data_IF_973269973593
#
_entry.id   IF_973269973593
#
_cell.length_a   1.000
_cell.length_b   1.000
_cell.length_c   1.000
_cell.angle_alpha   90.00
_cell.angle_beta   90.00
_cell.angle_gamma   90.00
#
_symmetry.space_group_name_H-M   'P 1'
#
loop_
_entity.id
_entity.type
_entity.pdbx_description
1 polymer ?
#
# COMPACT_ATOMS: atom_id res chain seq x y z
N UNK A 1 30.26 24.40 -1.71
CA UNK A 1 28.77 24.51 -1.73
C UNK A 1 28.33 23.28 -2.04
N UNK A 2 27.16 22.74 -1.20
CA UNK A 2 26.58 21.16 -1.54
C UNK A 2 25.54 21.57 -2.33
N UNK A 3 25.28 20.90 -3.92
CA UNK A 3 24.71 21.38 -4.72
C UNK A 3 23.89 20.20 -3.91
N UNK A 4 22.82 21.29 -4.18
CA UNK A 4 21.12 20.23 -3.60
C UNK A 4 20.68 19.56 -4.46
N UNK A 5 20.75 18.16 -4.30
CA UNK A 5 20.23 17.33 -4.69
C UNK A 5 18.98 16.91 -5.10
N UNK A 6 18.49 17.21 -6.04
CA UNK A 6 17.26 16.51 -6.82
C UNK A 6 16.89 15.46 -5.87
N UNK A 7 15.87 15.24 -5.20
CA UNK A 7 15.22 14.48 -4.63
C UNK A 7 14.14 13.85 -5.68
N UNK A 8 14.11 12.88 -5.71
CA UNK A 8 13.31 11.84 -6.64
C UNK A 8 11.61 11.35 -5.53
N UNK A 9 10.28 11.91 -5.84
CA UNK A 9 9.37 11.30 -5.48
C UNK A 9 8.25 10.69 -5.87
N UNK A 10 8.14 9.50 -5.96
CA UNK A 10 6.96 8.42 -6.24
C UNK A 10 5.96 7.78 -5.41
N UNK A 11 4.25 7.64 -6.03
CA UNK A 11 3.65 7.34 -5.12
C UNK A 11 2.47 6.18 -5.70
N UNK A 12 2.49 5.07 -4.92
CA UNK A 12 1.93 4.02 -5.07
C UNK A 12 0.33 4.34 -4.43
N UNK A 13 -1.02 3.98 -5.27
CA UNK A 13 -2.22 4.35 -4.83
C UNK A 13 -2.62 2.99 -5.18
N UNK A 14 -3.59 2.40 -3.80
CA UNK A 14 -4.51 1.13 -3.88
C UNK A 14 -5.69 1.87 -4.16
N UNK A 15 -6.88 1.05 -4.88
CA UNK A 15 -8.17 1.21 -5.40
C UNK A 15 -9.20 0.37 -5.03
N UNK A 16 -9.76 0.50 -4.42
CA UNK A 16 -10.98 -0.50 -4.47
C UNK A 16 -11.90 -0.76 -5.79
N UNK A 17 -12.03 -1.67 -6.62
CA UNK A 17 -12.65 -1.85 -7.53
C UNK A 17 -14.22 -2.23 -7.30
N UNK A 18 -15.12 -1.61 -7.88
CA UNK A 18 -16.33 -1.80 -7.58
C UNK A 18 -17.75 -1.48 -8.56
N UNK A 19 -18.77 -2.74 -8.48
CA UNK A 19 -19.27 -2.75 -9.19
C UNK A 19 -20.36 -1.21 -9.44
N UNK A 20 -20.96 -0.71 -10.23
CA UNK A 20 -21.99 0.69 -10.51
C UNK A 20 -22.91 0.51 -9.96
N UNK A 21 -23.71 -0.80 -10.33
CA UNK A 21 -25.31 -1.29 -10.41
C UNK A 21 -25.00 -1.82 -8.67
N UNK A 22 -24.50 -2.46 -8.28
CA UNK A 22 -24.95 -3.18 -6.70
C UNK A 22 -23.86 -2.35 -5.84
N UNK A 23 -23.08 -1.07 -6.28
CA UNK A 23 -22.39 -0.14 -5.68
C UNK A 23 -21.23 -1.39 -4.55
N UNK A 24 -21.19 -2.71 -4.50
CA UNK A 24 -20.28 -3.88 -3.89
C UNK A 24 -19.02 -3.84 -4.87
N UNK A 25 -17.89 -3.93 -3.80
CA UNK A 25 -16.72 -4.13 -4.39
C UNK A 25 -16.62 -5.84 -5.19
N UNK A 26 -15.91 -5.66 -6.27
CA UNK A 26 -16.06 -6.90 -6.87
C UNK A 26 -14.67 -7.38 -7.89
N UNK A 27 -14.72 -8.85 -7.79
CA UNK A 27 -13.16 -9.49 -8.08
C UNK A 27 -12.80 -9.90 -9.91
N UNK A 28 -13.65 -8.28 -10.29
CA UNK A 28 -13.22 -7.73 -11.84
C UNK A 28 -11.82 -7.14 -12.15
N UNK A 29 -10.42 -6.84 -11.32
CA UNK A 29 -9.62 -6.50 -11.23
C UNK A 29 -8.56 -6.90 -12.45
N UNK A 30 -8.77 -8.30 -13.02
CA UNK A 30 -7.77 -8.45 -14.45
C UNK A 30 -8.79 -7.77 -15.76
N UNK A 31 -9.73 -7.69 -15.42
CA UNK A 31 -11.14 -7.52 -16.53
C UNK A 31 -10.41 -6.00 -16.69
N UNK A 32 -10.40 -5.03 -15.89
CA UNK A 32 -10.19 -3.82 -15.94
C UNK A 32 -8.82 -3.58 -15.98
N UNK A 33 -7.47 -4.35 -15.64
CA UNK A 33 -6.28 -4.52 -16.14
C UNK A 33 -5.89 -4.31 -17.89
N UNK A 34 -6.85 -5.56 -18.44
CA UNK A 34 -6.86 -5.32 -19.36
C UNK A 34 -6.72 -4.56 -20.87
N UNK A 35 -7.45 -3.50 -20.42
CA UNK A 35 -7.42 -1.77 -20.91
C UNK A 35 -6.50 -0.98 -20.29
N UNK A 36 -5.48 -0.95 -19.49
CA UNK A 36 -4.67 -0.46 -18.89
C UNK A 36 -2.85 -0.77 -19.07
N UNK A 37 -2.50 0.15 -18.39
CA UNK A 37 -0.93 0.03 -19.15
C UNK A 37 -0.16 -0.70 -17.89
N UNK A 38 0.40 -1.86 -17.57
CA UNK A 38 0.89 -2.94 -16.75
C UNK A 38 2.29 -2.21 -16.18
N UNK A 39 3.18 -1.39 -16.98
CA UNK A 39 3.89 -0.71 -15.92
C UNK A 39 3.53 0.32 -15.44
N UNK A 40 1.84 0.75 -15.63
CA UNK A 40 1.47 1.82 -14.26
C UNK A 40 0.35 1.15 -13.48
N UNK A 41 -0.45 -0.11 -13.61
CA UNK A 41 -0.92 -0.54 -13.00
C UNK A 41 -0.63 -1.90 -13.02
N UNK A 42 -1.38 -2.66 -11.40
CA UNK A 42 -0.81 -4.19 -11.11
C UNK A 42 -2.28 -4.44 -10.44
N UNK A 43 -2.76 -5.82 -10.25
CA UNK A 43 -3.52 -6.53 -9.40
C UNK A 43 -2.77 -6.52 -7.78
N UNK A 44 -3.15 -6.01 -6.70
CA UNK A 44 -3.10 -6.59 -5.74
C UNK A 44 -3.44 -7.52 -4.93
N UNK A 45 -3.15 -7.82 -3.69
CA UNK A 45 -3.84 -9.35 -2.39
C UNK A 45 -4.90 -9.94 -2.59
N UNK A 46 -5.83 -9.03 -2.79
CA UNK A 46 -7.67 -9.32 -3.04
C UNK A 46 -7.90 -8.29 -5.00
N UNK A 47 -8.61 -9.64 -5.41
CA UNK A 47 -8.86 -9.47 -6.88
C UNK A 47 -9.87 -8.15 -6.99
N UNK A 48 -10.16 -7.43 -5.35
CA UNK A 48 -11.43 -5.92 -6.26
C UNK A 48 -9.93 -4.95 -5.82
N UNK A 49 -9.02 -5.08 -5.60
CA UNK A 49 -7.98 -4.21 -5.58
C UNK A 49 -6.97 -4.21 -6.71
N UNK A 50 -7.17 -2.75 -7.33
CA UNK A 50 -5.85 -2.21 -8.50
C UNK A 50 -4.84 -1.30 -7.69
N UNK A 51 -3.50 -1.30 -8.04
CA UNK A 51 -2.50 -0.35 -7.74
C UNK A 51 -2.32 0.89 -9.01
N UNK A 52 -2.28 1.44 -8.35
CA UNK A 52 -1.41 2.55 -9.62
C UNK A 52 -0.17 3.15 -9.15
N UNK A 53 0.76 3.12 -9.90
CA UNK A 53 2.38 3.57 -9.56
C UNK A 53 2.41 4.73 -10.43
N UNK A 54 3.07 5.93 -9.99
CA UNK A 54 3.88 7.26 -10.67
C UNK A 54 4.83 6.74 -10.56
N UNK A 55 5.38 7.59 -12.20
CA UNK A 55 6.51 8.00 -12.36
C UNK A 55 7.39 8.32 -11.54
N UNK A 56 8.74 8.42 -10.96
CA UNK A 56 9.51 8.94 -10.12
C UNK A 56 9.41 10.86 -11.29
N UNK A 57 9.08 11.89 -9.83
CA UNK A 57 8.66 13.11 -10.39
C UNK A 57 10.00 13.75 -9.40
N UNK A 58 10.19 15.00 -10.01
CA UNK A 58 11.16 15.81 -9.49
C UNK A 58 10.26 17.27 -8.62
N UNK A 59 9.03 16.98 -8.61
CA UNK A 59 8.32 18.41 -8.47
C UNK A 59 7.40 17.69 -8.40
N UNK A 60 6.08 18.54 -7.15
CA UNK A 60 4.95 18.16 -6.75
C UNK A 60 3.87 18.10 -7.69
N UNK A 61 4.01 19.52 -8.47
CA UNK A 61 3.43 19.86 -9.57
C UNK A 61 3.38 18.59 -10.59
N UNK A 62 4.62 18.33 -10.82
CA UNK A 62 4.42 16.86 -11.86
C UNK A 62 3.72 15.75 -11.18
N UNK A 63 3.91 15.63 -9.93
CA UNK A 63 3.31 14.16 -9.41
C UNK A 63 1.73 14.14 -9.35
N UNK A 64 1.68 15.97 -9.36
CA UNK A 64 0.06 15.60 -8.94
C UNK A 64 -0.24 15.57 -10.74
N UNK A 65 0.02 15.57 -11.32
CA UNK A 65 -0.76 15.73 -12.63
C UNK A 65 -0.46 14.42 -13.14
N UNK A 66 0.21 13.41 -12.72
CA UNK A 66 0.89 12.15 -13.09
C UNK A 66 -0.22 11.10 -12.16
N UNK A 67 -0.93 11.61 -11.10
CA UNK A 67 -1.27 11.06 -9.77
C UNK A 67 -2.92 11.16 -10.63
N UNK A 68 -3.23 12.34 -10.89
CA UNK A 68 -4.40 12.75 -11.84
C UNK A 68 -4.92 12.42 -13.39
N UNK A 69 -3.75 11.88 -13.56
CA UNK A 69 -3.74 11.65 -14.61
C UNK A 69 -3.99 9.39 -14.73
N UNK A 70 -3.49 9.04 -13.98
CA UNK A 70 -3.66 7.89 -13.73
C UNK A 70 -4.81 7.29 -12.86
N UNK A 71 -5.61 8.08 -11.87
CA UNK A 71 -6.88 8.19 -11.62
C UNK A 71 -8.08 8.48 -12.97
N UNK A 72 -7.32 9.06 -13.74
CA UNK A 72 -8.25 9.27 -14.92
C UNK A 72 -8.69 8.25 -15.93
N UNK A 73 -7.19 7.47 -16.09
CA UNK A 73 -7.40 6.33 -16.59
C UNK A 73 -8.27 5.67 -16.10
N UNK A 74 -7.83 5.39 -15.12
CA UNK A 74 -8.81 3.97 -14.10
C UNK A 74 -10.11 4.14 -14.17
N UNK A 75 -10.54 5.22 -14.30
CA UNK A 75 -12.03 5.77 -14.33
C UNK A 75 -12.98 5.88 -15.57
N UNK A 76 -11.63 6.07 -16.78
CA UNK A 76 -11.77 5.68 -18.13
C UNK A 76 -11.99 4.29 -18.51
N UNK A 77 -11.46 3.18 -18.08
CA UNK A 77 -11.05 2.27 -18.25
C UNK A 77 -12.65 1.57 -17.81
N UNK A 78 -12.64 1.67 -16.20
CA UNK A 78 -13.64 1.18 -15.80
C UNK A 78 -15.11 1.29 -16.48
N UNK A 79 -15.22 2.34 -16.38
CA UNK A 79 -16.74 3.05 -17.32
C UNK A 79 -17.52 2.23 -17.85
N UNK A 80 -16.73 1.86 -19.41
CA UNK A 80 -17.34 1.12 -20.02
C UNK A 80 -17.77 -0.42 -19.65
N UNK A 81 -17.01 -0.96 -18.20
CA UNK A 81 -17.14 -2.11 -17.80
C UNK A 81 -17.97 -2.47 -16.75
N UNK A 82 -19.03 -1.05 -16.44
CA UNK A 82 -20.10 -0.81 -15.69
C UNK A 82 -19.01 -0.48 -14.42
N UNK A 83 -17.64 -0.99 -14.21
CA UNK A 83 -17.12 -0.66 -12.90
C UNK A 83 -16.79 0.69 -12.23
N UNK A 84 -16.53 1.16 -11.23
CA UNK A 84 -15.63 2.53 -11.08
C UNK A 84 -14.82 2.01 -9.61
N UNK A 85 -14.12 2.84 -9.40
CA UNK A 85 -12.56 3.06 -8.37
C UNK A 85 -13.31 3.74 -7.21
N UNK A 86 -12.79 3.23 -5.87
CA UNK A 86 -12.53 3.93 -4.80
C UNK A 86 -11.30 3.94 -3.69
N UNK A 87 -10.97 5.32 -3.68
CA UNK A 87 -9.58 5.35 -3.04
C UNK A 87 -10.15 6.24 -1.59
N UNK A 88 -10.30 4.99 -0.79
CA UNK A 88 -10.46 4.78 0.59
C UNK A 88 -9.99 3.77 1.55
N UNK A 89 -9.41 3.58 2.66
CA UNK A 89 -8.79 2.68 2.95
C UNK A 89 -9.35 1.33 3.56
N UNK A 90 -10.89 1.05 3.12
CA UNK A 90 -11.88 0.35 3.17
C UNK A 90 -13.15 0.92 2.54
N UNK A 91 -13.84 -0.36 1.80
CA UNK A 91 -15.38 0.03 1.35
C UNK A 91 -16.37 -0.69 2.01
N UNK A 92 -17.37 -0.20 2.78
CA UNK A 92 -18.16 -0.93 3.53
C UNK A 92 -18.99 -2.24 2.68
N UNK A 93 -19.53 -2.12 1.70
CA UNK A 93 -20.30 -2.89 0.70
C UNK A 93 -18.92 -4.17 0.04
N UNK A 94 -18.70 -4.93 1.04
CA UNK A 94 -18.14 -6.09 0.14
C UNK A 94 -18.71 -7.71 0.43
N UNK A 95 -18.71 -8.74 -0.58
CA UNK A 95 -18.69 -9.70 -0.23
C UNK A 95 -17.45 -10.84 1.08
N UNK A 96 -17.97 -10.95 2.24
CA UNK A 96 -17.16 -11.32 3.17
C UNK A 96 -16.53 -12.76 3.18
N UNK A 97 -17.56 -13.69 2.61
CA UNK A 97 -17.04 -14.86 2.52
C UNK A 97 -16.78 -15.03 1.16
N UNK A 98 -17.07 -14.34 0.11
CA UNK A 98 -15.85 -14.43 -0.97
C UNK A 98 -14.43 -14.51 -0.83
N UNK A 99 -13.82 -15.55 -1.54
CA UNK A 99 -12.25 -16.06 -1.11
C UNK A 99 -11.76 -15.50 -2.61
N UNK A 100 -11.34 -14.15 -1.91
CA UNK A 100 -10.79 -13.29 -3.63
C UNK A 100 -9.32 -13.00 -3.71
N UNK A 101 -8.68 -13.85 -2.78
CA UNK A 101 -7.63 -13.49 -2.94
C UNK A 101 -6.90 -13.98 -4.67
N UNK A 102 -5.78 -12.96 -5.27
CA UNK A 102 -5.28 -12.95 -6.30
C UNK A 102 -4.50 -13.74 -6.76
N UNK A 103 -4.65 -14.44 -7.96
CA UNK A 103 -3.36 -15.54 -8.07
C UNK A 103 -1.90 -15.61 -8.07
N UNK A 104 -0.99 -16.18 -7.78
CA UNK A 104 0.17 -16.01 -7.53
C UNK A 104 1.01 -16.35 -6.67
N UNK A 105 2.06 -17.43 -6.64
CA UNK A 105 2.32 -18.35 -5.37
C UNK A 105 2.75 -17.52 -3.87
N UNK A 106 3.00 -16.78 -4.19
CA UNK A 106 3.40 -15.66 -3.04
C UNK A 106 2.21 -15.24 -2.09
N UNK A 107 1.10 -14.64 -2.95
CA UNK A 107 -0.37 -14.46 -2.69
C UNK A 107 -0.99 -16.02 -1.61
N UNK A 108 -0.85 -16.86 -3.10
CA UNK A 108 -1.61 -18.40 -2.04
C UNK A 108 -0.90 -18.67 -0.98
N UNK A 109 0.63 -18.53 -0.85
CA UNK A 109 1.02 -18.57 0.86
C UNK A 109 1.27 -18.00 1.28
N UNK A 110 0.79 -16.53 1.44
CA UNK A 110 0.15 -15.54 1.93
C UNK A 110 -1.13 -16.03 2.80
N UNK A 111 -2.09 -16.40 2.09
CA UNK A 111 -3.35 -16.91 2.37
C UNK A 111 -3.42 -18.17 3.17
N UNK A 112 -2.43 -19.36 2.83
CA UNK A 112 -2.17 -20.28 3.83
C UNK A 112 -1.83 -20.37 4.88
N UNK A 113 -0.68 -19.18 5.02
CA UNK A 113 -0.01 -18.63 6.23
C UNK A 113 -0.54 -17.90 7.26
N UNK A 114 -0.92 -16.90 6.62
CA UNK A 114 -1.57 -15.90 7.74
C UNK A 114 -3.00 -16.09 7.53
N UNK A 115 -3.73 -16.90 6.63
CA UNK A 115 -5.20 -17.06 6.83
C UNK A 115 -6.32 -16.62 7.40
N UNK A 116 -7.01 -16.09 8.42
CA UNK A 116 -7.65 -14.85 8.76
C UNK A 116 -7.43 -13.40 8.42
N UNK A 117 -5.76 -12.95 8.46
CA UNK A 117 -5.35 -11.91 8.03
C UNK A 117 -5.64 -11.95 6.62
N UNK A 118 -5.26 -12.78 6.04
CA UNK A 118 -4.96 -12.53 4.42
C UNK A 118 -6.70 -12.33 3.46
N UNK A 119 -7.46 -12.90 4.59
CA UNK A 119 -8.97 -12.79 4.24
C UNK A 119 -9.80 -11.39 4.93
N UNK A 120 -9.14 -10.79 5.94
CA UNK A 120 -9.05 -9.53 6.39
C UNK A 120 -8.63 -8.58 5.46
N UNK A 121 -7.59 -8.52 4.75
CA UNK A 121 -6.89 -7.53 4.39
C UNK A 121 -7.42 -7.23 3.20
N UNK A 122 -8.65 -6.46 2.88
CA UNK A 122 -9.54 -5.68 1.97
C UNK A 122 -9.29 -4.35 2.43
N UNK A 123 -8.14 -3.70 2.45
CA UNK A 123 -7.87 -2.55 2.88
C UNK A 123 -6.93 -2.02 1.73
N UNK A 124 -6.77 -0.44 1.48
CA UNK A 124 -6.14 0.28 0.57
C UNK A 124 -5.27 0.91 1.11
N UNK A 125 -3.69 1.49 1.25
CA UNK A 125 -3.37 2.03 1.25
C UNK A 125 -2.78 3.39 0.08
N UNK A 126 -1.69 4.05 0.37
CA UNK A 126 -0.95 5.21 -0.14
C UNK A 126 0.45 5.05 0.37
N UNK A 127 1.36 4.70 -0.76
CA UNK A 127 2.67 4.84 -0.27
C UNK A 127 3.32 5.74 -0.93
N UNK A 128 4.43 6.16 -0.28
CA UNK A 128 5.04 7.66 -0.44
C UNK A 128 6.52 7.22 -1.02
N UNK A 129 7.09 7.10 -2.18
CA UNK A 129 8.87 6.63 -1.84
C UNK A 129 9.67 7.67 -2.38
N UNK A 130 10.39 7.99 -1.42
CA UNK A 130 11.24 9.53 -1.50
C UNK A 130 12.86 8.96 -1.90
N UNK A 131 13.40 9.10 -2.60
CA UNK A 131 14.86 9.17 -3.22
C UNK A 131 15.83 9.43 -1.84
N UNK A 132 16.64 8.94 -1.58
CA UNK A 132 17.49 8.67 -0.23
C UNK A 132 18.83 8.16 -1.08
N UNK A 133 19.93 8.89 -1.27
CA UNK A 133 21.21 8.39 -1.44
C UNK A 133 22.35 7.77 -1.01
N UNK A 134 21.65 6.83 0.43
CA UNK A 134 22.33 5.74 0.64
C UNK A 134 21.04 5.28 2.05
N UNK A 135 21.61 3.77 2.75
CA UNK A 135 20.43 3.30 3.42
C UNK A 135 21.04 3.68 4.57
N UNK A 136 22.04 4.11 4.99
CA UNK A 136 22.12 4.48 5.93
C UNK A 136 21.71 5.92 6.56
N UNK A 137 21.20 6.82 5.59
CA UNK A 137 20.45 7.72 5.79
C UNK A 137 18.81 7.36 5.24
N UNK A 138 18.59 6.19 4.54
CA UNK A 138 17.26 5.72 4.54
C UNK A 138 16.49 5.58 5.91
N UNK A 139 18.06 4.29 6.97
CA UNK A 139 17.21 4.29 8.42
C UNK A 139 17.44 5.43 8.79
N UNK A 140 18.19 6.58 8.96
CA UNK A 140 17.70 7.43 10.15
C UNK A 140 16.75 8.33 9.83
N UNK A 141 16.14 8.31 8.56
CA UNK A 141 15.02 9.37 7.90
C UNK A 141 13.74 8.41 8.51
N UNK A 142 13.36 7.17 8.75
CA UNK A 142 12.81 6.70 9.09
C UNK A 142 12.42 6.60 10.47
N UNK A 143 13.42 6.68 11.27
CA UNK A 143 13.43 7.19 12.59
C UNK A 143 13.05 8.47 12.98
N UNK A 144 13.58 9.48 12.13
CA UNK A 144 13.66 10.70 12.31
C UNK A 144 11.75 10.93 11.73
N UNK A 145 11.08 10.80 11.15
CA UNK A 145 9.72 10.83 10.59
C UNK A 145 8.43 10.00 11.54
N UNK A 146 9.34 9.05 12.42
CA UNK A 146 8.50 7.84 13.48
C UNK A 146 7.27 8.81 14.39
N UNK A 147 7.65 9.38 14.96
CA UNK A 147 7.01 10.80 15.64
C UNK A 147 5.93 11.44 14.71
N UNK A 148 6.11 11.76 13.71
CA UNK A 148 5.03 12.32 12.85
C UNK A 148 4.11 11.21 12.22
N UNK A 149 4.64 9.92 11.86
CA UNK A 149 3.28 9.01 11.09
C UNK A 149 1.69 8.92 12.10
N UNK A 150 1.70 9.21 13.40
CA UNK A 150 0.27 9.23 13.81
C UNK A 150 -0.64 10.51 12.96
N UNK A 151 0.17 11.91 13.30
CA UNK A 151 -0.27 12.95 12.46
C UNK A 151 -0.67 12.83 11.01
N UNK A 152 -0.09 12.08 10.29
CA UNK A 152 -0.16 11.69 9.29
C UNK A 152 -1.43 11.00 8.62
N UNK A 153 -1.66 9.70 9.63
CA UNK A 153 -2.63 9.14 9.63
C UNK A 153 -4.14 9.90 9.94
N UNK A 154 -3.83 11.02 11.25
CA UNK A 154 -5.17 11.47 11.60
C UNK A 154 -5.48 11.96 10.29
N UNK A 155 -4.59 12.87 9.05
CA UNK A 155 -4.96 13.57 8.09
C UNK A 155 -5.55 12.40 6.63
N UNK A 156 -4.70 11.40 7.18
CA UNK A 156 -5.53 10.49 5.89
C UNK A 156 -6.33 9.54 5.91
N UNK A 157 -6.82 9.18 7.32
CA UNK A 157 -7.96 8.45 7.49
C UNK A 157 -9.22 8.77 6.73
N UNK A 158 -9.73 7.57 6.14
CA UNK A 158 -10.51 7.91 4.88
C UNK A 158 -11.62 6.39 5.12
N UNK A 159 -11.53 5.27 6.14
CA UNK A 159 -12.37 4.22 6.32
C UNK A 159 -12.65 3.92 7.72
N UNK A 160 -13.85 4.82 8.39
CA UNK A 160 -14.74 4.54 9.37
C UNK A 160 -15.82 3.17 9.29
N UNK A 161 -16.00 2.98 8.03
CA UNK A 161 -16.96 1.83 8.28
C UNK A 161 -15.91 0.41 7.47
N UNK A 162 -16.38 -0.67 8.75
CA UNK A 162 -16.31 -1.80 8.29
C UNK A 162 -17.19 -2.90 8.63
N UNK A 163 -17.23 -4.07 6.96
CA UNK A 163 -18.02 -4.98 7.03
C UNK A 163 -19.98 -4.47 7.07
N UNK A 164 -19.79 -3.06 6.38
CA UNK A 164 -21.40 -2.58 6.59
C UNK A 164 -21.34 -1.71 7.75
N UNK A 165 -21.16 -1.48 8.63
CA UNK A 165 -21.42 -0.87 10.05
C UNK A 165 -19.98 0.15 10.07
N UNK A 166 -20.61 1.23 10.85
CA UNK A 166 -19.71 2.03 11.70
C UNK A 166 -19.04 1.15 12.49
N UNK A 167 -17.65 1.50 12.34
CA UNK A 167 -16.68 0.99 13.41
C UNK A 167 -16.59 1.37 14.66
N UNK A 168 -16.80 3.12 14.39
CA UNK A 168 -16.50 3.89 15.47
C UNK A 168 -15.30 4.47 15.63
N UNK A 169 -13.91 4.25 14.55
CA UNK A 169 -12.94 4.89 14.52
C UNK A 169 -12.89 5.36 12.99
N UNK A 170 -12.26 6.53 13.00
CA UNK A 170 -11.78 7.13 11.99
C UNK A 170 -11.08 6.12 10.80
N UNK A 171 -10.45 5.24 11.03
CA UNK A 171 -9.51 4.37 10.25
C UNK A 171 -9.90 2.91 10.69
N UNK A 172 -10.38 2.34 9.90
CA UNK A 172 -10.33 0.46 10.28
C UNK A 172 -9.58 -0.08 9.29
N UNK A 173 -9.33 0.50 8.64
CA UNK A 173 -7.58 0.24 7.58
C UNK A 173 -6.48 -0.06 8.83
N UNK A 174 -6.41 0.94 9.32
CA UNK A 174 -5.25 0.87 10.48
C UNK A 174 -5.38 -0.53 11.38
N UNK A 175 -6.42 -0.93 12.37
CA UNK A 175 -7.16 -1.80 13.05
C UNK A 175 -6.88 -3.27 12.48
N UNK A 176 -7.34 -3.23 10.98
CA UNK A 176 -7.08 -4.56 10.35
C UNK A 176 -5.27 -4.84 9.84
N UNK A 177 -4.56 -3.27 9.36
CA UNK A 177 -3.22 -3.71 9.05
C UNK A 177 -2.11 -3.92 10.40
N UNK A 178 -2.66 -3.25 11.55
CA UNK A 178 -1.70 -3.86 12.68
C UNK A 178 -2.00 -4.93 13.47
N UNK A 179 -2.18 -6.18 13.03
CA UNK A 179 -2.44 -7.37 12.97
C UNK A 179 -1.27 -8.43 12.54
N UNK A 180 -0.96 -7.98 11.27
CA UNK A 180 0.53 -8.26 10.66
C UNK A 180 1.74 -8.56 11.33
N UNK A 181 2.13 -9.46 11.35
CA UNK A 181 3.85 -9.11 11.68
C UNK A 181 4.44 -8.16 10.90
N UNK A 182 5.14 -7.53 12.32
CA UNK A 182 5.66 -6.17 11.82
C UNK A 182 5.19 -4.79 11.43
N UNK A 183 3.94 -4.99 11.54
CA UNK A 183 3.46 -3.61 10.87
C UNK A 183 3.21 -2.82 12.49
N UNK A 184 3.30 -1.66 12.34
CA UNK A 184 3.63 -0.79 12.81
C UNK A 184 4.52 0.73 13.11
N UNK A 185 5.01 1.39 13.62
CA UNK A 185 6.11 2.43 13.90
C UNK A 185 7.24 1.31 13.07
N UNK A 186 8.76 2.03 12.92
CA UNK A 186 9.94 1.28 12.35
C UNK A 186 10.62 1.08 13.54
N UNK A 187 11.45 -0.10 14.24
CA UNK A 187 12.13 -0.61 15.09
C UNK A 187 13.40 0.06 15.13
N UNK A 188 13.35 0.44 16.19
CA UNK A 188 14.75 1.10 16.63
C UNK A 188 16.19 0.52 16.32
N UNK A 189 16.97 0.94 14.73
CA UNK A 189 18.09 0.37 14.29
C UNK A 189 18.84 1.70 14.21
N UNK A 190 20.03 1.70 14.36
CA UNK A 190 21.09 3.05 14.46
C UNK A 190 21.54 2.75 12.58
N UNK A 191 21.45 2.01 11.82
CA UNK A 191 22.14 2.24 10.81
C UNK A 191 21.33 0.99 9.37
N UNK A 192 21.67 0.85 8.68
CA UNK A 192 21.28 -0.19 7.46
C UNK A 192 21.75 -1.39 7.47
N UNK A 193 23.30 -1.90 8.57
CA UNK A 193 23.56 -3.29 8.71
C UNK A 193 22.59 -3.46 9.60
N UNK A 194 22.11 -3.27 11.01
CA UNK A 194 21.41 -3.37 12.15
C UNK A 194 20.04 -3.93 11.34
N UNK A 195 20.07 -3.40 10.18
CA UNK A 195 18.65 -3.50 9.42
C UNK A 195 18.30 -4.50 8.55
N UNK A 196 19.97 -4.48 8.52
CA UNK A 196 19.63 -6.20 7.25
C UNK A 196 19.54 -7.11 8.61
N UNK A 197 19.80 -6.90 9.00
CA UNK A 197 20.39 -7.78 10.36
C UNK A 197 19.13 -8.29 11.52
N UNK A 198 18.43 -7.24 11.23
CA UNK A 198 17.11 -7.68 11.95
C UNK A 198 16.34 -8.11 10.85
N UNK A 199 15.94 -8.01 9.60
CA UNK A 199 15.08 -8.81 8.84
C UNK A 199 15.61 -9.99 8.66
N UNK A 200 16.58 -9.64 8.52
CA UNK A 200 17.48 -11.54 8.32
C UNK A 200 16.94 -12.61 9.65
N UNK A 201 17.06 -12.02 11.11
CA UNK A 201 16.79 -13.10 12.04
C UNK A 201 14.65 -13.04 12.03
N UNK A 202 14.46 -12.23 11.74
CA UNK A 202 12.56 -11.82 11.18
C UNK A 202 12.30 -12.96 10.77
N UNK A 203 13.25 -13.29 8.94
CA UNK A 203 12.83 -13.72 8.22
C UNK A 203 13.47 -15.73 8.86
N UNK A 204 14.98 -16.02 9.21
CA UNK A 204 15.33 -16.57 9.77
C UNK A 204 14.38 -17.60 11.25
N UNK A 205 13.92 -16.76 11.80
CA UNK A 205 12.80 -17.08 12.58
C UNK A 205 11.51 -17.50 12.68
N UNK A 206 11.05 -17.39 11.22
CA UNK A 206 10.12 -17.48 10.71
C UNK A 206 8.99 -16.35 10.95
N UNK A 207 8.79 -15.54 11.37
CA UNK A 207 8.02 -13.69 12.08
C UNK A 207 7.58 -13.67 10.56
N UNK A 208 8.48 -13.29 9.72
CA UNK A 208 7.92 -13.15 8.46
C UNK A 208 8.48 -14.33 7.43
N UNK A 209 8.09 -14.09 5.97
CA UNK A 209 8.22 -15.37 5.38
C UNK A 209 9.59 -14.74 4.35
N UNK A 210 9.20 -13.67 3.68
CA UNK A 210 10.70 -12.86 3.19
C UNK A 210 10.46 -11.27 3.47
N UNK A 211 11.69 -10.41 3.47
CA UNK A 211 11.81 -9.33 3.17
C UNK A 211 10.60 -8.32 2.51
N UNK A 212 9.69 -8.88 2.20
CA UNK A 212 8.88 -7.74 0.89
C UNK A 212 7.25 -7.82 2.56
N UNK A 213 7.94 -8.63 3.35
CA UNK A 213 6.98 -8.70 4.63
C UNK A 213 6.99 -7.78 5.90
N UNK A 214 7.76 -6.47 5.74
CA UNK A 214 8.71 -5.68 6.53
C UNK A 214 6.98 -4.66 6.89
N UNK A 215 6.51 -4.56 7.52
CA UNK A 215 5.38 -3.71 7.29
C UNK A 215 5.59 -2.85 8.18
N UNK A 216 6.37 -2.21 8.50
CA UNK A 216 6.83 -0.94 9.09
C UNK A 216 5.91 0.16 8.21
N UNK A 217 5.21 1.38 9.44
CA UNK A 217 4.50 2.55 8.57
C UNK A 217 5.85 3.27 7.58
N UNK A 218 6.82 3.81 8.19
CA UNK A 218 7.86 3.91 7.18
C UNK A 218 9.31 2.95 7.22
N UNK A 219 9.81 2.42 5.80
CA UNK A 219 10.70 2.05 5.85
C UNK A 219 11.93 1.96 4.71
N UNK A 220 13.24 2.00 4.65
CA UNK A 220 13.39 1.34 3.60
C UNK A 220 13.28 0.45 2.70
N UNK A 221 13.00 1.13 1.35
CA UNK A 221 12.39 0.06 0.31
C UNK A 221 13.74 -1.29 -0.03
N UNK A 222 12.85 -2.56 -0.26
CA UNK A 222 13.88 -3.50 -0.36
C UNK A 222 14.18 -3.27 -1.81
N UNK A 223 13.75 -2.59 -2.58
CA UNK A 223 14.05 -3.08 -3.91
C UNK A 223 13.81 -1.70 -4.68
N UNK A 224 14.04 -0.50 -3.85
CA UNK A 224 14.44 0.55 -4.70
C UNK A 224 15.25 1.75 -3.75
N UNK A 225 16.09 2.07 -3.99
CA UNK A 225 17.13 3.55 -3.37
C UNK A 225 16.45 4.82 -2.48
N UNK A 226 14.89 4.25 -2.20
CA UNK A 226 14.05 4.54 -1.50
C UNK A 226 13.75 4.62 0.06
N UNK A 227 13.46 5.96 0.79
CA UNK A 227 12.61 5.94 2.10
C UNK A 227 11.23 5.66 1.28
N UNK A 228 10.70 4.06 2.23
CA UNK A 228 8.72 4.16 2.05
C UNK A 228 8.22 4.54 3.16
N UNK A 229 7.24 5.61 2.77
CA UNK A 229 6.23 5.76 4.09
C UNK A 229 4.62 5.24 3.32
N UNK A 230 4.11 4.00 4.26
CA UNK A 230 3.30 3.40 4.12
C UNK A 230 1.35 3.12 5.00
N UNK A 231 2.10 4.49 6.01
CA UNK A 231 0.92 4.96 6.78
C UNK A 231 -0.36 5.11 6.46
N UNK A 232 -0.59 6.17 5.14
CA UNK A 232 -1.39 6.23 4.41
C UNK A 232 -2.63 5.32 4.04
#
# INVERSE_FOLDING_TARGET
MSVARTVLIGVEEEFHVVDLHSRQATPEVDTLLTALDSAAFAPELQRSLVESNTRPCTTLDELRTDLTGLRAQLAAAGRPLGLGVVSAGTVPLHDVHATDVSAGARYERMQCEYQMLAREQHICGTQVHVDVPDRDLAVAVAQHVAPALPVLLALSASSPYWRGADSGYASSRTLVWQRWPTAGPPSSVRDAAEYDALIADLVTSGTISDPGMVYFDVRPSAHQPTIELRIC
#
